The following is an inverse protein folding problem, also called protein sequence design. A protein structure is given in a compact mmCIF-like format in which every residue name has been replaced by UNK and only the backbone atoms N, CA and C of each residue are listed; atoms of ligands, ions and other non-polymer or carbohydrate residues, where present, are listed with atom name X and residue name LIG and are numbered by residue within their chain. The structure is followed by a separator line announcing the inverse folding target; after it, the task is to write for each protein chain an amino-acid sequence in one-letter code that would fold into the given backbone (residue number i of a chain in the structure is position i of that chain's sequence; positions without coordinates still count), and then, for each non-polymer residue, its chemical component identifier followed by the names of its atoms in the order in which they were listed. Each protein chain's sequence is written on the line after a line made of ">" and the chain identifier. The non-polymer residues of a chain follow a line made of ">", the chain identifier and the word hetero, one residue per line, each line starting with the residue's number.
data_IF_229855115544
#
_entry.id   IF_229855115544
#
_cell.length_a   1.000
_cell.length_b   1.000
_cell.length_c   1.000
_cell.angle_alpha   90.00
_cell.angle_beta   90.00
_cell.angle_gamma   90.00
#
_symmetry.space_group_name_H-M   'P 1'
#
loop_
_entity.id
_entity.type
_entity.pdbx_description
1 polymer ?
#
# COMPACT_ATOMS: atom_id res chain seq x y z
N UNK A 1 -16.27 8.21 -11.31
CA UNK A 1 -16.16 6.79 -12.09
C UNK A 1 -14.63 7.07 -12.50
N UNK A 2 -13.90 6.17 -12.70
CA UNK A 2 -12.78 5.84 -13.11
C UNK A 2 -12.41 5.07 -14.20
N UNK A 3 -11.72 5.25 -15.36
CA UNK A 3 -11.15 4.46 -16.43
C UNK A 3 -10.51 3.53 -16.31
N UNK A 4 -9.73 3.46 -15.55
CA UNK A 4 -8.79 1.94 -15.13
C UNK A 4 -8.92 1.19 -13.94
N UNK A 5 -10.28 2.19 -13.00
CA UNK A 5 -9.91 1.17 -11.47
C UNK A 5 -11.80 1.13 -11.17
N UNK A 6 -12.10 0.54 -10.70
CA UNK A 6 -13.04 0.23 -9.84
C UNK A 6 -13.39 -0.17 -8.73
N UNK A 7 -13.86 0.68 -7.99
CA UNK A 7 -14.28 0.83 -6.55
C UNK A 7 -15.53 0.56 -5.87
N UNK A 8 -15.63 -0.29 -4.84
CA UNK A 8 -16.44 -1.12 -4.37
C UNK A 8 -16.89 -0.96 -2.77
N UNK A 9 -17.47 -0.18 -1.98
CA UNK A 9 -17.22 -0.20 -0.85
C UNK A 9 -18.56 -1.04 -0.01
N UNK A 10 -18.33 -2.35 0.68
CA UNK A 10 -19.81 -2.94 1.50
C UNK A 10 -19.77 -1.99 2.76
N UNK A 11 -20.78 -3.36 3.05
CA UNK A 11 -21.70 -2.52 4.34
C UNK A 11 -21.26 -2.58 5.56
N UNK A 12 -19.52 -3.15 5.44
CA UNK A 12 -18.85 -3.19 6.92
C UNK A 12 -17.64 -2.23 6.64
N UNK A 13 -17.32 -1.54 5.45
CA UNK A 13 -16.89 -0.26 5.31
C UNK A 13 -15.38 -0.95 4.38
N UNK A 14 -15.52 -2.20 3.97
CA UNK A 14 -14.54 -3.04 3.51
C UNK A 14 -15.04 -2.32 1.78
N UNK A 15 -13.46 -1.64 1.21
CA UNK A 15 -13.87 -1.37 0.12
C UNK A 15 -12.99 -2.36 -0.49
N UNK A 16 -13.19 -2.31 -1.85
CA UNK A 16 -12.46 -3.41 -2.96
C UNK A 16 -11.80 -2.29 -3.83
N UNK A 17 -10.60 -2.10 -4.00
CA UNK A 17 -10.02 -1.49 -5.12
C UNK A 17 -9.76 -2.63 -6.33
N UNK A 18 -10.34 -2.68 -7.62
CA UNK A 18 -9.70 -3.30 -8.29
C UNK A 18 -9.10 -2.83 -9.65
N UNK A 19 -8.10 -2.86 -10.00
CA UNK A 19 -7.26 -2.44 -11.12
C UNK A 19 -8.23 -3.18 -12.34
N UNK A 20 -7.96 -2.41 -13.60
CA UNK A 20 -9.39 -2.42 -14.29
C UNK A 20 -9.16 -2.44 -15.72
N UNK A 21 -7.66 -2.96 -16.91
CA UNK A 21 -7.48 -2.89 -17.63
C UNK A 21 -6.91 -4.25 -18.00
N UNK A 22 -8.02 -4.87 -18.12
CA UNK A 22 -7.61 -6.33 -18.76
C UNK A 22 -7.12 -7.20 -19.45
N UNK A 23 -7.70 -6.49 -20.45
CA UNK A 23 -6.96 -6.80 -22.01
C UNK A 23 -5.34 -6.01 -21.77
N UNK A 24 -4.93 -5.67 -21.30
CA UNK A 24 -3.31 -5.10 -21.30
C UNK A 24 -2.80 -5.26 -19.96
N UNK A 25 -3.32 -6.47 -19.29
CA UNK A 25 -2.93 -7.15 -18.29
C UNK A 25 -3.02 -6.12 -16.80
N UNK A 26 -3.53 -5.27 -16.49
CA UNK A 26 -3.74 -4.21 -15.78
C UNK A 26 -2.35 -3.34 -16.26
N UNK A 27 -1.86 -3.23 -17.23
CA UNK A 27 -0.47 -2.30 -17.13
C UNK A 27 -0.73 -1.04 -16.39
N UNK A 28 0.26 -0.37 -15.53
CA UNK A 28 0.21 0.87 -15.06
C UNK A 28 0.54 1.52 -15.72
N UNK A 29 -0.05 2.94 -16.09
CA UNK A 29 -0.26 3.79 -17.05
C UNK A 29 -0.16 5.22 -16.31
N UNK A 30 -0.01 6.45 -16.62
CA UNK A 30 -0.28 7.55 -16.32
C UNK A 30 -1.61 7.98 -15.42
N UNK A 31 -2.81 7.26 -16.39
CA UNK A 31 -4.10 7.46 -15.91
C UNK A 31 -4.70 6.81 -14.76
N UNK A 32 -4.10 5.35 -14.56
CA UNK A 32 -4.20 4.99 -13.27
C UNK A 32 -3.22 5.29 -12.21
N UNK A 33 -2.36 5.77 -12.69
CA UNK A 33 -1.49 6.19 -11.30
C UNK A 33 -1.89 7.25 -10.74
N UNK A 34 -2.60 8.63 -11.63
CA UNK A 34 -3.59 9.68 -11.18
C UNK A 34 -5.01 9.19 -10.40
N UNK A 35 -5.45 8.15 -11.00
CA UNK A 35 -6.46 7.39 -10.05
C UNK A 35 -6.43 6.94 -9.31
N UNK A 36 -5.12 5.92 -8.86
CA UNK A 36 -5.03 5.38 -7.85
C UNK A 36 -4.88 6.38 -6.22
N UNK A 37 -3.20 7.71 -6.93
CA UNK A 37 -3.92 9.28 -6.11
C UNK A 37 -4.83 9.29 -5.58
N UNK A 38 -5.97 9.53 -6.32
CA UNK A 38 -6.98 10.03 -5.89
C UNK A 38 -7.87 9.72 -5.00
N UNK A 39 -7.77 7.73 -5.44
CA UNK A 39 -8.88 6.98 -4.50
C UNK A 39 -7.62 7.00 -3.21
N UNK A 40 -6.15 6.81 -2.78
CA UNK A 40 -5.77 6.80 -1.88
C UNK A 40 -5.67 8.69 -0.97
N UNK A 41 -5.65 9.06 -1.57
CA UNK A 41 -5.59 10.75 -0.89
C UNK A 41 -7.09 11.11 -0.44
N UNK A 42 -8.29 10.58 -1.54
CA UNK A 42 -9.34 11.24 -1.34
C UNK A 42 -10.62 10.14 -0.67
N UNK A 43 -10.68 9.02 -1.71
CA UNK A 43 -11.99 8.18 -1.64
C UNK A 43 -11.84 7.05 -0.58
N UNK A 44 -10.51 6.88 -0.29
CA UNK A 44 -10.34 5.76 0.98
C UNK A 44 -10.00 6.96 2.08
N UNK A 45 -10.34 8.04 2.33
CA UNK A 45 -9.97 8.81 3.41
C UNK A 45 -11.47 8.94 4.08
N UNK A 46 -12.78 9.29 3.39
CA UNK A 46 -13.72 8.89 4.11
C UNK A 46 -14.06 8.35 5.35
N UNK A 47 -14.56 8.35 5.96
CA UNK A 47 -14.68 7.64 7.30
C UNK A 47 -16.02 6.91 6.97
N UNK A 48 -16.79 6.79 6.18
CA UNK A 48 -17.28 4.99 5.40
C UNK A 48 -16.46 3.94 5.27
N UNK A 49 -15.39 4.53 4.95
CA UNK A 49 -14.37 3.18 4.36
C UNK A 49 -13.39 3.18 5.54
N UNK A 50 -13.51 1.70 5.80
CA UNK A 50 -12.63 0.84 7.05
C UNK A 50 -11.22 0.38 7.03
N UNK A 51 -11.20 -0.36 5.77
CA UNK A 51 -9.88 -0.66 5.14
C UNK A 51 -10.45 -0.94 3.36
N UNK A 52 -9.30 -1.06 2.87
CA UNK A 52 -9.42 -0.96 1.27
C UNK A 52 -8.57 -2.50 0.63
N UNK A 53 -8.89 -3.53 0.30
CA UNK A 53 -8.70 -4.63 -0.53
C UNK A 53 -8.18 -4.43 -2.08
N UNK A 54 -6.94 -4.15 -2.58
CA UNK A 54 -6.69 -4.46 -4.19
C UNK A 54 -6.20 -5.44 -4.74
N UNK A 55 -6.97 -5.47 -5.88
CA UNK A 55 -7.09 -6.47 -6.56
C UNK A 55 -6.94 -6.19 -7.99
N UNK A 56 -6.88 -7.39 -8.85
CA UNK A 56 -6.49 -6.86 -10.10
C UNK A 56 -7.62 -7.85 -10.98
N UNK A 57 -8.35 -7.37 -12.02
CA UNK A 57 -9.83 -7.83 -13.05
C UNK A 57 -8.60 -8.69 -14.12
N UNK A 58 -9.42 -10.13 -14.49
CA UNK A 58 -8.98 -10.75 -15.02
C UNK A 58 -7.54 -11.77 -14.74
N UNK A 59 -6.95 -12.13 -15.49
CA UNK A 59 -5.63 -13.12 -15.50
C UNK A 59 -4.44 -12.04 -14.46
N UNK A 60 -4.61 -11.34 -14.55
CA UNK A 60 -3.07 -10.28 -14.02
C UNK A 60 -3.47 -9.74 -12.34
N UNK A 61 -2.90 -9.10 -11.87
CA UNK A 61 -3.18 -8.14 -10.95
C UNK A 61 -2.23 -6.98 -11.50
N UNK A 62 -1.06 -6.66 -11.93
CA UNK A 62 -0.44 -5.70 -12.79
C UNK A 62 0.73 -6.33 -13.71
N UNK A 63 1.13 -6.27 -14.87
CA UNK A 63 2.03 -6.41 -15.34
C UNK A 63 3.30 -5.59 -15.47
N UNK A 64 3.10 -4.73 -15.03
CA UNK A 64 4.25 -2.97 -14.82
C UNK A 64 3.59 -2.44 -15.56
N UNK A 65 4.74 -1.63 -15.97
CA UNK A 65 4.30 0.04 -16.69
C UNK A 65 4.26 -0.51 -17.90
N UNK A 66 3.10 0.11 -18.76
CA UNK A 66 2.91 0.22 -20.13
C UNK A 66 3.78 0.66 -21.18
N UNK A 67 4.75 -0.22 -21.24
CA UNK A 67 5.54 0.41 -22.40
C UNK A 67 5.29 0.89 -23.52
N UNK A 68 3.72 0.88 -24.14
CA UNK A 68 3.29 0.94 -25.35
C UNK A 68 3.15 2.32 -25.66
N UNK A 69 3.53 3.25 -24.73
CA UNK A 69 3.37 4.86 -24.74
C UNK A 69 4.46 5.58 -25.59
N UNK A 70 4.26 6.34 -26.80
CA UNK A 70 5.53 7.33 -26.79
C UNK A 70 6.17 7.73 -26.28
N UNK A 71 7.29 8.10 -26.64
CA UNK A 71 8.39 9.06 -25.85
C UNK A 71 9.11 8.20 -24.71
N UNK A 72 9.38 8.82 -23.26
CA UNK A 72 9.64 8.22 -22.16
C UNK A 72 8.65 7.64 -21.66
N UNK A 73 8.55 5.93 -21.56
CA UNK A 73 7.34 5.37 -21.40
C UNK A 73 7.22 5.52 -19.50
N UNK A 74 8.25 6.11 -19.20
CA UNK A 74 7.71 6.11 -17.59
C UNK A 74 7.18 7.76 -16.94
N UNK A 75 7.09 8.44 -18.06
CA UNK A 75 6.50 9.77 -18.02
C UNK A 75 7.21 10.84 -17.39
N UNK A 76 8.78 10.77 -17.95
CA UNK A 76 9.98 11.52 -17.42
C UNK A 76 10.49 12.58 -18.58
N UNK A 77 10.50 13.73 -17.79
CA UNK A 77 11.21 15.00 -18.57
C UNK A 77 12.34 14.61 -19.14
N UNK A 78 13.08 14.34 -20.40
CA UNK A 78 14.22 14.46 -20.56
C UNK A 78 15.25 15.01 -20.68
N UNK A 79 14.06 16.56 -20.80
CA UNK A 79 15.75 18.03 -20.59
C UNK A 79 15.91 18.28 -19.74
N UNK A 80 15.13 17.77 -18.30
CA UNK A 80 15.86 18.11 -17.13
C UNK A 80 16.74 17.23 -16.39
N UNK A 81 17.91 18.49 -15.71
CA UNK A 81 18.87 17.70 -15.26
C UNK A 81 19.45 18.40 -14.21
N UNK A 82 18.76 18.34 -12.85
CA UNK A 82 18.59 18.65 -11.24
C UNK A 82 19.83 17.91 -10.44
N UNK A 83 20.71 19.04 -9.80
CA UNK A 83 21.65 18.08 -8.81
C UNK A 83 20.20 17.47 -8.18
N UNK A 84 21.15 16.66 -7.07
CA UNK A 84 20.22 15.89 -5.62
C UNK A 84 19.79 17.06 -4.68
N UNK A 85 20.42 18.36 -4.63
CA UNK A 85 20.33 19.50 -3.83
C UNK A 85 18.77 20.20 -4.04
N UNK A 86 19.07 20.31 -5.69
CA UNK A 86 18.19 21.41 -5.84
C UNK A 86 16.71 20.34 -6.52
N UNK A 87 16.62 19.22 -7.21
CA UNK A 87 15.54 18.14 -6.54
C UNK A 87 14.83 17.91 -5.25
N UNK A 88 15.75 18.04 -4.26
CA UNK A 88 15.66 17.84 -3.20
C UNK A 88 14.90 19.07 -2.27
N UNK A 89 15.29 20.35 -2.85
CA UNK A 89 14.45 21.50 -2.59
C UNK A 89 13.20 21.81 -3.59
N UNK A 90 12.98 21.12 -4.09
CA UNK A 90 11.69 21.54 -5.19
C UNK A 90 11.20 20.08 -5.62
N UNK A 91 11.40 18.92 -4.86
CA UNK A 91 10.54 17.65 -5.51
C UNK A 91 9.29 18.06 -5.95
N UNK A 92 8.28 18.44 -4.81
CA UNK A 92 6.82 19.02 -5.46
C UNK A 92 6.32 20.20 -5.75
N UNK A 93 7.00 20.82 -6.80
CA UNK A 93 7.20 21.74 -7.37
C UNK A 93 7.36 21.35 -9.30
N UNK A 94 6.35 22.38 -9.89
CA UNK A 94 6.79 21.76 -11.58
C UNK A 94 8.40 22.84 -11.52
N UNK A 95 9.10 22.33 -12.28
CA UNK A 95 8.83 20.87 -13.18
C UNK A 95 8.95 19.66 -12.84
N UNK A 96 9.50 19.70 -11.67
CA UNK A 96 9.87 18.22 -11.01
C UNK A 96 9.03 16.95 -10.43
N UNK A 97 7.68 17.76 -9.81
CA UNK A 97 7.14 16.76 -9.59
C UNK A 97 6.53 15.87 -10.49
N UNK A 98 6.39 17.19 -11.70
CA UNK A 98 5.86 15.87 -13.65
C UNK A 98 7.23 15.19 -14.06
N UNK A 99 8.14 15.77 -14.26
CA UNK A 99 8.96 15.96 -15.10
C UNK A 99 10.14 14.87 -14.47
N UNK A 100 10.47 14.41 -13.44
CA UNK A 100 11.45 13.92 -12.53
C UNK A 100 10.77 12.75 -11.36
N UNK A 101 9.99 13.03 -10.80
CA UNK A 101 9.26 12.23 -9.62
C UNK A 101 8.71 10.88 -10.22
N UNK A 102 9.49 9.72 -9.71
CA UNK A 102 8.83 8.66 -10.07
C UNK A 102 6.99 8.82 -9.76
N UNK A 103 6.47 7.98 -10.74
CA UNK A 103 4.75 8.19 -10.66
C UNK A 103 4.36 6.78 -9.56
N UNK A 104 4.70 6.13 -9.61
CA UNK A 104 4.65 4.50 -8.81
C UNK A 104 4.85 4.97 -7.12
N UNK A 105 6.01 5.82 -6.81
CA UNK A 105 6.53 6.44 -5.63
C UNK A 105 5.39 6.98 -5.40
N UNK A 106 4.67 8.07 -6.56
CA UNK A 106 3.84 9.01 -5.57
C UNK A 106 2.48 7.84 -5.16
N UNK A 107 2.37 7.48 -5.63
CA UNK A 107 1.20 6.03 -5.55
C UNK A 107 1.57 5.42 -4.11
N UNK A 108 2.93 5.11 -4.11
CA UNK A 108 3.11 3.96 -3.02
C UNK A 108 3.12 5.28 -1.62
N UNK A 109 3.55 7.04 -1.87
CA UNK A 109 3.56 7.25 -0.94
C UNK A 109 2.17 7.58 -0.37
N UNK A 110 1.09 7.92 -1.23
CA UNK A 110 -0.16 7.61 -1.06
C UNK A 110 -0.65 6.71 -0.46
N UNK A 111 -0.91 5.32 -0.37
CA UNK A 111 -1.15 4.28 -0.18
C UNK A 111 -0.25 4.48 1.54
N UNK A 112 0.76 4.76 1.61
CA UNK A 112 1.48 4.74 3.17
C UNK A 112 0.88 5.81 3.75
N UNK A 113 0.52 7.09 3.83
CA UNK A 113 -0.17 8.01 4.37
C UNK A 113 -1.77 7.25 4.39
N UNK A 114 -2.21 6.62 3.96
CA UNK A 114 -3.69 6.28 4.24
C UNK A 114 -3.27 5.46 5.81
N UNK A 115 -4.53 6.12 6.70
CA UNK A 115 -4.43 5.67 8.14
C UNK A 115 -5.50 4.79 8.57
N UNK A 116 -5.60 3.55 7.28
CA UNK A 116 -6.54 2.58 7.13
C UNK A 116 -5.87 1.46 6.91
N UNK A 117 -6.16 0.18 7.32
CA UNK A 117 -5.47 -1.15 6.80
C UNK A 117 -5.43 -0.95 5.05
N UNK A 118 -4.45 -1.66 4.22
CA UNK A 118 -4.44 -1.63 2.85
C UNK A 118 -3.89 -3.53 2.66
N UNK A 119 -4.63 -3.91 2.09
CA UNK A 119 -4.13 -5.27 1.58
C UNK A 119 -4.35 -5.72 0.20
N UNK A 120 -3.13 -6.19 -0.47
CA UNK A 120 -2.62 -6.37 -1.50
C UNK A 120 -3.11 -7.78 -1.56
N UNK A 121 -4.42 -8.30 -2.41
CA UNK A 121 -4.73 -9.76 -2.78
C UNK A 121 -4.41 -9.71 -4.51
N UNK A 122 -2.86 -10.16 -4.96
CA UNK A 122 -2.31 -10.29 -5.50
C UNK A 122 -2.88 -11.56 -6.26
N UNK A 123 -3.69 -11.92 -7.87
CA UNK A 123 -4.51 -12.42 -8.00
C UNK A 123 -3.93 -13.30 -9.05
N UNK A 124 -2.53 -12.68 -9.98
CA UNK A 124 -1.68 -12.94 -10.48
C UNK A 124 -0.36 -12.62 -10.89
N UNK A 125 -0.17 -12.20 -11.85
CA UNK A 125 1.10 -11.74 -12.77
C UNK A 125 1.22 -10.24 -11.70
N UNK A 126 2.62 -9.66 -11.02
CA UNK A 126 2.49 -8.43 -10.18
C UNK A 126 4.19 -8.39 -10.53
N UNK A 127 4.52 -7.56 -11.37
CA UNK A 127 5.76 -6.88 -12.14
C UNK A 127 6.41 -5.71 -12.21
N UNK A 128 7.72 -5.70 -11.89
CA UNK A 128 7.84 -4.30 -11.95
C UNK A 128 7.21 -3.21 -11.24
N UNK A 129 6.61 -2.13 -11.15
CA UNK A 129 4.82 -1.41 -10.73
C UNK A 129 4.28 -1.95 -10.21
N UNK A 130 3.85 -3.37 -10.66
CA UNK A 130 2.61 -3.86 -9.84
C UNK A 130 2.91 -5.19 -8.94
N UNK A 131 4.62 -5.68 -8.81
CA UNK A 131 5.12 -5.68 -7.63
C UNK A 131 5.36 -5.18 -6.21
N UNK A 132 5.87 -3.62 -7.14
CA UNK A 132 6.48 -2.76 -5.76
C UNK A 132 5.51 -1.51 -5.09
N UNK A 133 3.88 -1.35 -6.07
CA UNK A 133 3.40 -0.93 -5.33
C UNK A 133 2.71 -1.38 -4.16
N UNK A 134 2.57 -2.91 -3.54
CA UNK A 134 2.25 -3.65 -2.88
C UNK A 134 3.00 -3.45 -1.68
N UNK A 135 4.03 -3.44 -2.13
CA UNK A 135 5.41 -3.15 -1.10
C UNK A 135 4.52 -2.20 0.43
N UNK A 136 4.10 -1.20 -0.36
CA UNK A 136 3.55 -0.13 0.67
C UNK A 136 1.66 -0.45 1.43
N UNK A 137 1.22 -1.65 0.65
CA UNK A 137 0.66 -2.54 1.55
C UNK A 137 0.57 -2.78 2.44
N UNK A 138 -0.54 -2.84 3.57
CA UNK A 138 0.24 -3.37 4.84
C UNK A 138 0.53 -4.91 4.93
N UNK A 139 -0.63 -5.57 3.95
CA UNK A 139 -0.49 -6.98 4.03
C UNK A 139 -0.55 -7.92 2.45
N UNK A 140 0.46 -8.47 1.76
CA UNK A 140 0.01 -9.25 0.89
C UNK A 140 -0.58 -10.77 1.11
N UNK A 141 -1.65 -11.11 0.37
CA UNK A 141 -1.94 -12.53 0.26
C UNK A 141 -1.78 -12.63 -1.56
N UNK A 142 -1.38 -14.13 -1.77
CA UNK A 142 -1.28 -14.17 -3.34
C UNK A 142 -1.98 -15.46 -4.15
N UNK A 143 -2.82 -15.28 -5.00
CA UNK A 143 -3.17 -16.74 -5.74
C UNK A 143 -1.88 -17.44 -5.69
N UNK A 144 -2.19 -18.70 -5.67
CA UNK A 144 -1.61 -20.10 -6.25
C UNK A 144 -0.34 -19.63 -7.60
N UNK A 145 -1.63 -18.98 -8.82
CA UNK A 145 -1.33 -18.23 -10.13
C UNK A 145 -0.15 -17.22 -9.91
N UNK A 146 -0.34 -16.59 -8.94
CA UNK A 146 0.50 -15.10 -8.69
C UNK A 146 2.18 -15.55 -9.44
N UNK A 147 2.44 -14.25 -9.76
CA UNK A 147 3.67 -14.32 -10.07
C UNK A 147 4.49 -13.10 -10.30
N UNK A 148 5.81 -13.09 -9.32
CA UNK A 148 5.78 -11.76 -8.44
C UNK A 148 7.43 -11.68 -9.45
N UNK A 149 7.76 -10.17 -9.53
CA UNK A 149 9.12 -10.26 -9.85
C UNK A 149 9.31 -8.50 -10.10
N UNK A 150 10.91 -8.67 -9.36
CA UNK A 150 11.37 -6.65 -9.34
C UNK A 150 12.81 -6.47 -10.41
N UNK A 151 11.91 -6.78 -11.41
CA UNK A 151 12.63 -6.92 -13.33
C UNK A 151 13.50 -5.88 -13.57
N UNK A 152 13.87 -4.83 -12.66
CA UNK A 152 13.99 -3.44 -13.40
C UNK A 152 15.36 -3.66 -13.89
N UNK A 153 17.08 -4.59 -13.03
CA UNK A 153 17.84 -5.00 -13.57
C UNK A 153 17.85 -5.24 -15.37
N UNK A 154 17.11 -5.68 -15.57
CA UNK A 154 16.57 -6.78 -17.03
C UNK A 154 16.51 -5.77 -18.19
N UNK A 155 15.70 -4.59 -17.55
CA UNK A 155 15.39 -3.04 -18.63
C UNK A 155 16.75 -2.04 -18.39
N UNK A 156 17.63 -2.52 -17.60
CA UNK A 156 18.24 -1.22 -16.85
C UNK A 156 18.57 -0.07 -16.09
N UNK A 157 17.22 -0.30 -15.58
CA UNK A 157 16.24 0.45 -14.35
C UNK A 157 17.03 0.12 -12.94
N UNK A 158 16.16 1.31 -12.19
CA UNK A 158 16.27 0.60 -10.81
C UNK A 158 14.88 0.28 -10.23
N UNK A 159 14.69 -0.33 -8.95
CA UNK A 159 13.99 -0.80 -8.47
C UNK A 159 13.35 1.02 -8.11
N UNK A 160 12.27 1.19 -8.63
CA UNK A 160 10.81 2.42 -7.74
C UNK A 160 10.16 2.25 -6.73
N UNK A 161 9.19 3.26 -6.91
CA UNK A 161 8.08 3.00 -5.85
C UNK A 161 8.31 2.77 -4.31
N UNK A 162 9.45 3.65 -4.37
CA UNK A 162 9.67 3.48 -2.76
C UNK A 162 10.38 2.11 -2.04
N UNK A 163 10.50 0.71 -3.38
CA UNK A 163 10.83 -0.72 -3.22
C UNK A 163 12.23 -0.47 -2.16
N UNK A 164 12.80 0.13 -2.59
CA UNK A 164 14.41 -0.03 -2.01
C UNK A 164 14.06 0.48 -0.18
N UNK A 165 13.48 1.43 0.26
CA UNK A 165 12.64 1.55 1.39
C UNK A 165 11.73 0.52 2.13
N UNK A 166 11.20 -0.43 1.60
CA UNK A 166 9.68 -0.77 1.72
C UNK A 166 10.53 -2.46 1.73
N UNK A 167 10.92 -3.38 0.92
CA UNK A 167 11.19 -4.61 1.00
C UNK A 167 12.50 -5.10 1.30
N UNK A 168 13.64 -4.43 1.33
CA UNK A 168 14.45 -5.12 2.88
C UNK A 168 13.68 -5.18 4.05
N UNK A 169 13.06 -4.50 4.44
CA UNK A 169 12.50 -4.07 5.93
C UNK A 169 10.70 -5.69 5.55
N UNK A 170 10.65 -5.63 4.61
CA UNK A 170 10.03 -7.16 4.26
C UNK A 170 10.70 -8.20 4.67
N UNK A 171 11.62 -8.31 3.58
CA UNK A 171 12.08 -9.72 3.58
C UNK A 171 13.68 -9.60 3.79
N UNK A 172 14.09 -8.82 4.48
CA UNK A 172 15.44 -8.54 4.73
C UNK A 172 16.69 -8.05 3.75
N UNK A 173 17.63 -7.68 4.03
CA UNK A 173 18.20 -6.87 2.97
C UNK A 173 18.91 -8.06 2.35
N UNK A 174 19.20 -9.25 2.99
CA UNK A 174 19.89 -10.19 1.57
C UNK A 174 18.82 -10.90 0.39
N UNK A 175 17.77 -11.02 1.24
CA UNK A 175 16.71 -11.48 0.07
C UNK A 175 16.32 -10.51 -0.42
N UNK A 176 15.73 -9.31 -0.82
CA UNK A 176 15.64 -8.05 -1.40
C UNK A 176 16.84 -8.04 -2.42
N UNK A 177 17.54 -8.01 -2.27
CA UNK A 177 18.94 -7.84 -3.05
C UNK A 177 19.29 -9.22 -4.46
N UNK A 178 18.92 -10.72 -3.76
CA UNK A 178 18.96 -11.81 -4.29
C UNK A 178 17.91 -11.56 -5.44
N UNK A 179 16.49 -10.82 -4.95
CA UNK A 179 15.88 -10.89 -5.75
C UNK A 179 15.72 -9.44 -6.92
N UNK A 180 16.54 -8.56 -6.48
CA UNK A 180 16.44 -7.80 -7.56
C UNK A 180 17.94 -7.61 -8.19
N UNK A 181 18.83 -8.15 -7.68
CA UNK A 181 19.75 -8.35 -8.67
C UNK A 181 19.42 -9.51 -9.79
N UNK A 182 19.22 -10.80 -9.22
CA UNK A 182 18.95 -11.77 -10.31
C UNK A 182 17.27 -11.50 -11.47
N UNK A 183 17.10 -10.73 -10.76
CA UNK A 183 15.38 -10.11 -11.54
C UNK A 183 14.46 -11.56 -12.02
N UNK A 184 14.47 -12.53 -11.12
CA UNK A 184 13.89 -13.62 -11.50
C UNK A 184 12.16 -13.33 -11.17
N UNK A 185 11.37 -14.28 -11.75
CA UNK A 185 9.97 -14.06 -11.19
C UNK A 185 9.76 -15.18 -10.39
N UNK A 186 9.42 -14.47 -9.26
CA UNK A 186 9.28 -15.84 -8.25
C UNK A 186 7.76 -16.26 -8.37
N UNK A 187 7.66 -17.48 -7.72
CA UNK A 187 6.11 -18.00 -7.83
C UNK A 187 6.07 -17.81 -6.51
N UNK A 188 4.56 -17.66 -6.45
CA UNK A 188 3.78 -17.89 -4.98
C UNK A 188 4.14 -18.35 -4.06
N UNK A 189 4.81 -19.71 -4.02
CA UNK A 189 5.11 -20.35 -2.84
C UNK A 189 7.02 -19.79 -2.73
N UNK A 190 7.59 -19.53 -3.15
CA UNK A 190 8.69 -18.61 -3.24
C UNK A 190 8.67 -17.58 -2.39
N UNK A 191 7.52 -16.62 -3.02
CA UNK A 191 7.37 -15.42 -2.35
C UNK A 191 6.39 -15.80 -0.95
N UNK A 192 6.19 -16.38 -0.25
CA UNK A 192 5.69 -17.01 0.96
C UNK A 192 7.12 -17.84 1.69
N UNK A 193 7.38 -18.30 0.89
CA UNK A 193 8.79 -18.69 1.80
C UNK A 193 9.95 -17.73 2.12
N UNK A 194 9.93 -16.56 1.44
CA UNK A 194 10.65 -15.09 1.52
C UNK A 194 9.67 -14.04 2.19
N UNK A 195 8.69 -14.19 3.21
CA UNK A 195 8.41 -13.48 3.76
C UNK A 195 7.21 -12.33 3.03
N UNK A 196 7.26 -12.29 1.36
CA UNK A 196 6.83 -11.32 0.82
C UNK A 196 5.43 -11.30 1.05
N UNK A 197 4.72 -12.78 1.16
CA UNK A 197 3.65 -12.92 1.26
C UNK A 197 3.11 -13.44 2.25
N UNK A 198 1.63 -12.90 3.18
CA UNK A 198 1.54 -13.91 4.53
C UNK A 198 0.84 -15.43 3.95
N UNK A 199 -0.02 -15.42 2.59
CA UNK A 199 -0.65 -16.60 2.86
C UNK A 199 -0.47 -16.76 1.07
N UNK A 200 -0.94 -18.32 0.60
CA UNK A 200 -1.65 -18.18 -0.87
C UNK A 200 -2.31 -19.25 -0.52
N UNK A 201 -3.28 -19.08 -1.70
CA UNK A 201 -4.46 -19.47 -2.07
C UNK A 201 -5.01 -20.02 -3.23
N UNK A 202 -5.77 -20.54 -3.39
CA UNK A 202 -6.52 -20.73 -4.44
C UNK A 202 -7.16 -19.68 -5.27
N UNK A 203 -7.24 -19.71 -6.61
CA UNK A 203 -7.46 -18.34 -6.98
C UNK A 203 -8.82 -18.09 -6.65
N UNK A 204 -9.89 -18.34 -6.55
CA UNK A 204 -11.42 -18.45 -6.22
C UNK A 204 -11.71 -17.79 -4.52
N UNK A 205 -10.88 -18.36 -3.68
CA UNK A 205 -10.19 -17.83 -2.46
C UNK A 205 -10.18 -17.08 -2.28
N UNK A 206 -9.28 -16.06 -2.98
CA UNK A 206 -7.98 -14.96 -2.86
C UNK A 206 -8.93 -13.74 -2.55
N UNK A 207 -9.82 -13.48 -3.34
CA UNK A 207 -9.97 -12.03 -2.87
C UNK A 207 -11.26 -12.67 -1.67
N UNK A 208 -11.97 -13.73 -1.27
CA UNK A 208 -13.22 -13.87 0.12
C UNK A 208 -11.88 -13.53 1.22
N UNK A 209 -11.00 -14.25 0.93
CA UNK A 209 -9.87 -14.40 2.23
C UNK A 209 -9.32 -12.95 2.38
N UNK A 210 -8.96 -12.20 1.38
CA UNK A 210 -8.38 -11.07 1.74
C UNK A 210 -9.85 -10.27 2.34
N UNK A 211 -10.37 -10.30 1.91
CA UNK A 211 -12.16 -8.84 2.50
C UNK A 211 -12.26 -9.43 3.88
N UNK A 212 -12.36 -10.97 4.16
CA UNK A 212 -12.30 -11.23 5.55
C UNK A 212 -11.30 -10.92 6.36
N UNK A 213 -10.09 -11.02 6.18
CA UNK A 213 -9.15 -10.83 6.75
C UNK A 213 -9.24 -9.02 7.07
N UNK A 214 -9.84 -8.34 6.09
CA UNK A 214 -9.97 -7.15 5.93
C UNK A 214 -10.85 -6.84 6.85
N UNK A 215 -11.80 -7.23 7.09
CA UNK A 215 -13.25 -7.44 8.30
C UNK A 215 -12.79 -7.57 9.56
N UNK A 216 -11.83 -8.56 9.90
CA UNK A 216 -11.13 -9.31 11.33
C UNK A 216 -10.89 -7.86 11.75
N UNK A 217 -10.22 -6.96 10.62
CA UNK A 217 -9.21 -5.99 11.68
C UNK A 217 -10.08 -4.65 12.02
N UNK A 218 -11.37 -4.63 10.94
CA UNK A 218 -12.27 -2.81 11.27
C UNK A 218 -13.40 -3.22 12.42
N UNK A 219 -14.05 -4.72 12.24
CA UNK A 219 -15.29 -4.89 12.76
C UNK A 219 -14.96 -5.05 14.30
N UNK A 220 -16.09 -4.02 15.58
CA UNK A 220 -15.84 -4.34 16.25
C UNK A 220 -14.08 -3.65 16.79
N UNK A 221 -13.54 -2.54 16.06
CA UNK A 221 -12.35 -1.70 16.14
C UNK A 221 -12.30 -0.64 16.34
N UNK A 222 -12.00 0.27 16.85
CA UNK A 222 -11.35 1.86 17.02
C UNK A 222 -10.77 1.82 15.52
N UNK A 223 -10.95 2.51 15.00
CA UNK A 223 -10.32 3.98 13.70
C UNK A 223 -9.38 4.17 14.14
N UNK A 224 -9.16 5.41 14.75
CA UNK A 224 -8.41 5.70 15.50
C UNK A 224 -7.17 5.17 15.80
N UNK A 225 -7.62 4.19 17.01
CA UNK A 225 -6.78 3.41 17.29
C UNK A 225 -5.81 2.41 16.08
N UNK A 226 -6.23 1.81 15.07
CA UNK A 226 -5.97 1.84 13.89
C UNK A 226 -4.97 2.47 13.28
N UNK A 227 -5.39 3.94 13.61
CA UNK A 227 -4.71 4.74 12.03
C UNK A 227 -3.55 4.96 12.83
N UNK A 228 -3.81 5.05 13.95
CA UNK A 228 -2.13 5.50 15.53
C UNK A 228 -1.34 4.44 15.60
N UNK A 229 -1.99 3.34 15.00
CA UNK A 229 -1.16 1.74 15.03
C UNK A 229 -0.28 1.63 14.29
N UNK A 230 -1.31 1.89 13.16
CA UNK A 230 -0.36 2.01 12.31
C UNK A 230 1.17 2.92 11.19
N UNK A 231 0.46 4.21 12.15
CA UNK A 231 1.95 5.30 11.80
C UNK A 231 2.90 4.83 12.58
N UNK A 232 2.73 4.66 14.37
CA UNK A 232 3.55 4.02 14.96
C UNK A 232 4.24 3.10 14.61
N UNK A 233 3.50 2.08 14.38
CA UNK A 233 4.63 0.66 13.81
C UNK A 233 5.11 0.90 12.57
N UNK A 234 4.69 2.04 11.80
CA UNK A 234 6.38 2.65 10.67
C UNK A 234 7.14 3.27 10.77
N UNK A 235 7.15 4.20 11.64
CA UNK A 235 7.35 5.34 11.87
C UNK A 235 8.39 5.24 13.02
N UNK A 236 7.82 4.44 14.45
CA UNK A 236 9.43 3.75 15.13
C UNK A 236 10.10 2.81 15.16
N UNK A 237 9.60 1.82 13.90
CA UNK A 237 10.70 0.95 13.57
C UNK A 237 12.10 1.14 12.85
N UNK A 238 12.15 3.06 12.44
CA UNK A 238 13.21 3.64 11.86
C UNK A 238 13.53 4.36 12.93
N UNK A 239 13.20 4.50 14.01
CA UNK A 239 13.59 5.39 15.61
C UNK A 239 15.16 4.67 16.21
N UNK A 240 15.86 5.43 16.04
CA UNK A 240 17.38 5.36 16.89
C UNK A 240 17.18 4.85 17.95
N UNK A 241 16.22 5.49 19.52
CA UNK A 241 16.07 5.06 20.34
C UNK A 241 14.92 4.64 20.56
N UNK A 242 14.52 3.54 21.65
CA UNK A 242 13.14 3.55 22.10
C UNK A 242 12.53 4.73 22.64
N UNK A 243 13.13 5.56 23.21
CA UNK A 243 12.17 6.78 24.20
C UNK A 243 11.85 7.12 23.09
N UNK A 244 11.94 7.36 21.62
CA UNK A 244 11.10 7.85 20.51
C UNK A 244 10.05 7.31 20.67
N UNK A 245 9.78 5.96 20.30
CA UNK A 245 8.97 5.04 20.49
C UNK A 245 8.13 5.12 22.10
N UNK A 246 8.19 5.49 22.52
CA UNK A 246 8.05 5.67 24.15
C UNK A 246 6.91 7.09 24.16
N UNK A 247 7.79 8.08 23.59
CA UNK A 247 6.53 9.61 23.71
C UNK A 247 5.82 9.27 23.00
N UNK A 248 5.91 8.68 21.60
CA UNK A 248 4.48 8.80 20.93
C UNK A 248 3.44 7.68 21.21
N UNK A 249 3.87 6.63 22.07
CA UNK A 249 2.94 5.74 22.27
C UNK A 249 2.44 6.32 23.96
N UNK A 250 2.85 7.06 24.26
CA UNK A 250 2.19 8.20 25.34
C UNK A 250 1.53 8.33 25.11
N UNK A 251 1.57 9.48 24.23
CA UNK A 251 0.89 10.58 23.51
C UNK A 251 -0.65 9.63 22.86
N UNK A 252 -0.38 8.83 22.07
CA UNK A 252 -1.44 8.02 21.74
C UNK A 252 -2.26 7.47 22.72
N UNK A 253 -1.80 6.66 23.45
CA UNK A 253 -2.72 6.08 24.67
C UNK A 253 -3.17 7.00 25.56
N UNK A 254 -2.60 8.01 25.86
CA UNK A 254 -3.65 9.26 26.38
C UNK A 254 -4.29 10.00 25.76
N UNK A 255 -4.45 9.75 24.65
CA UNK A 255 -5.73 10.39 23.82
C UNK A 255 -6.68 9.37 23.52
N UNK A 256 -6.49 8.29 22.96
CA UNK A 256 -7.32 7.03 22.89
C UNK A 256 -7.86 6.67 23.95
N UNK A 257 -7.10 6.66 25.26
CA UNK A 257 -8.06 6.29 26.59
C UNK A 257 -8.90 7.77 27.13
N UNK A 258 -8.81 8.53 26.48
CA UNK A 258 -10.12 9.81 26.72
C UNK A 258 -11.67 9.66 25.88
N UNK A 259 -11.00 8.81 24.95
CA UNK A 259 -12.29 8.73 23.56
C UNK A 259 -12.90 7.52 23.55
N UNK A 260 -12.14 6.81 22.54
CA UNK A 260 -12.55 5.32 22.34
C UNK A 260 -12.39 4.20 23.51
N UNK A 261 -11.22 4.51 24.01
CA UNK A 261 -10.62 3.98 24.87
C UNK A 261 -11.66 3.76 26.46
N UNK A 262 -12.74 4.84 26.03
CA UNK A 262 -13.47 4.17 27.62
C UNK A 262 -14.21 3.38 26.93
N UNK A 263 -15.35 3.68 26.11
CA UNK A 263 -16.26 2.88 25.45
C UNK A 263 -15.88 1.30 25.04
N UNK A 264 -14.58 0.91 24.66
CA UNK A 264 -13.64 0.08 24.58
C UNK A 264 -13.52 -0.70 26.24
N UNK A 265 -13.52 -0.45 26.54
CA UNK A 265 -13.69 -0.87 28.40
C UNK A 265 -14.75 -1.39 29.38
N UNK A 266 -15.55 0.03 28.84
CA UNK A 266 -17.08 -0.48 29.47
C UNK A 266 -17.62 -1.36 28.54
N UNK A 267 -17.37 -1.71 27.15
CA UNK A 267 -18.10 -3.13 25.98
C UNK A 267 -17.41 -3.99 26.56
N UNK A 268 -16.12 -4.34 27.23
CA UNK A 268 -15.42 -5.59 27.13
C UNK A 268 -16.13 -5.86 28.78
N UNK A 269 -16.09 -4.64 29.73
CA UNK A 269 -16.49 -5.13 31.12
C UNK A 269 -18.32 -6.14 31.12
N UNK A 270 -18.78 -5.14 30.26
CA UNK A 270 -20.48 -5.45 29.52
C UNK A 270 -20.47 -6.79 29.04
N UNK A 271 -19.65 -6.85 28.47
CA UNK A 271 -19.68 -8.33 27.38
C UNK A 271 -20.56 -7.79 26.40
N UNK A 272 -20.29 -6.41 25.67
CA UNK A 272 -20.96 -6.23 24.42
C UNK A 272 -20.22 -6.03 23.68
N UNK A 273 -20.49 -6.06 22.29
CA UNK A 273 -19.76 -4.92 21.60
C UNK A 273 -19.85 -3.92 21.39
N UNK A 274 -18.75 -2.92 21.01
CA UNK A 274 -18.08 -1.63 21.23
C UNK A 274 -18.82 -0.88 20.32
N UNK A 275 -19.50 0.52 20.75
CA UNK A 275 -19.45 1.42 19.82
C UNK A 275 -18.81 2.64 19.50
N UNK A 276 -17.33 2.34 18.89
CA UNK A 276 -16.54 3.79 18.74
C UNK A 276 -17.41 4.86 17.33
N UNK A 277 -16.75 6.09 17.83
CA UNK A 277 -17.24 7.18 17.48
C UNK A 277 -16.21 7.99 16.85
N UNK A 278 -14.81 7.56 16.96
CA UNK A 278 -13.97 8.01 16.69
C UNK A 278 -13.82 7.68 15.29
N UNK A 279 -12.94 8.78 14.37
CA UNK A 279 -12.77 8.76 13.09
C UNK A 279 -11.26 8.98 12.73
N UNK A 280 -11.08 7.93 11.72
CA UNK A 280 -10.09 7.95 11.06
C UNK A 280 -8.95 9.41 10.81
N UNK A 281 -10.24 10.24 9.85
CA UNK A 281 -10.07 11.37 9.58
C UNK A 281 -9.59 12.61 10.09
N UNK A 282 -9.87 12.18 12.12
CA UNK A 282 -9.65 13.37 12.62
C UNK A 282 -8.35 12.76 13.64
N UNK A 283 -7.38 12.08 13.53
CA UNK A 283 -7.02 11.17 14.46
C UNK A 283 -5.82 12.34 15.26
N UNK A 284 -5.70 12.17 16.41
CA UNK A 284 -4.72 13.22 16.99
C UNK A 284 -3.21 13.44 16.78
N UNK A 285 -2.66 14.66 16.97
CA UNK A 285 -1.52 14.32 16.51
C UNK A 285 -0.09 13.75 17.72
N UNK A 286 0.22 12.72 17.94
CA UNK A 286 1.09 12.12 18.54
C UNK A 286 2.88 12.94 17.96
N UNK A 287 3.17 14.01 17.56
CA UNK A 287 4.10 14.45 17.40
C UNK A 287 4.58 15.81 17.92
#
# INVERSE_FOLDING_TARGET
>A
VYETLTWEVDADGVATLTLHRPDALNAFDLTMARELQQVFLTDARDDAVRAVVVTGSGRAFCAGMDLSAEGNVFGLDESLSPTPEEFRAAYDQEPYDTGIRDTGGKVTLAIHALPKPVIAAINGPAVGIGATMTLAMDIRLASEKARIGFVFGRLGIVPEACSSWFLPRIVGIQQALEWVYSAEILTAEQALAGRLVRSVHAPEDLLPAAQELARSFVVDRSPVALGLAKQMLYRNGAAADPLEAHLSDSLAMYWTSLADGKEGVAAFLDKRAPRFTGKASELPPIR
#
